data_IF_939638398513
#
_entry.id   IF_939638398513
#
_cell.length_a   1.000
_cell.length_b   1.000
_cell.length_c   1.000
_cell.angle_alpha   90.00
_cell.angle_beta   90.00
_cell.angle_gamma   90.00
#
_symmetry.space_group_name_H-M   'P 1'
#
loop_
_entity.id
_entity.type
_entity.pdbx_description
1 polymer ?
#
# COMPACT_ATOMS: atom_id res chain seq x y z
N UNK A 1 -30.45 1.81 14.36
CA UNK A 1 -30.75 2.49 12.67
C UNK A 1 -29.22 3.35 12.90
N UNK A 2 -28.45 3.55 13.77
CA UNK A 2 -27.05 4.26 13.22
C UNK A 2 -25.84 3.30 13.42
N UNK A 3 -26.16 2.18 13.32
CA UNK A 3 -25.01 1.30 13.25
C UNK A 3 -24.72 0.47 11.68
N UNK A 4 -26.19 0.61 11.34
CA UNK A 4 -26.33 -0.33 10.17
C UNK A 4 -25.72 0.99 8.96
N UNK A 5 -25.98 2.43 9.30
CA UNK A 5 -25.56 3.48 8.01
C UNK A 5 -24.31 3.31 8.48
N UNK A 6 -22.94 2.82 8.94
CA UNK A 6 -21.80 3.26 8.78
C UNK A 6 -21.21 1.57 8.25
N UNK A 7 -22.14 0.98 8.02
CA UNK A 7 -21.73 -0.28 7.30
C UNK A 7 -22.15 -0.18 5.69
N UNK A 8 -23.01 0.28 5.53
CA UNK A 8 -23.46 0.59 3.95
C UNK A 8 -22.80 1.75 3.18
N UNK A 9 -22.17 2.92 4.08
CA UNK A 9 -21.21 3.93 3.52
C UNK A 9 -19.71 2.92 3.19
N UNK A 10 -19.25 2.30 3.96
CA UNK A 10 -17.80 1.38 3.84
C UNK A 10 -18.20 0.86 2.59
N UNK A 11 -19.04 -0.07 2.83
CA UNK A 11 -19.52 -0.47 1.12
C UNK A 11 -19.32 -0.18 0.15
N UNK A 12 -19.98 0.98 -0.17
CA UNK A 12 -20.02 1.65 -1.31
C UNK A 12 -18.31 2.63 -1.45
N UNK A 13 -17.81 2.65 -0.12
CA UNK A 13 -16.60 3.42 -0.78
C UNK A 13 -15.29 2.04 -1.39
N UNK A 14 -15.41 1.40 -0.57
CA UNK A 14 -14.68 0.10 -1.07
C UNK A 14 -14.76 -0.31 -3.20
N UNK A 15 -16.04 -0.10 -3.10
CA UNK A 15 -16.38 -0.40 -4.34
C UNK A 15 -15.55 0.54 -5.62
N UNK A 16 -15.61 2.09 -4.92
CA UNK A 16 -15.60 2.95 -5.37
C UNK A 16 -13.67 2.84 -5.71
N UNK A 17 -13.37 2.79 -4.74
CA UNK A 17 -11.88 2.54 -4.57
C UNK A 17 -11.30 1.44 -5.51
N UNK A 18 -12.05 0.19 -5.00
CA UNK A 18 -11.91 -0.93 -6.30
C UNK A 18 -12.05 -0.71 -7.87
N UNK A 19 -12.64 0.49 -7.91
CA UNK A 19 -13.02 0.34 -9.53
C UNK A 19 -12.16 1.73 -9.87
N UNK A 20 -11.93 2.49 -9.01
CA UNK A 20 -10.38 3.69 -9.54
C UNK A 20 -9.16 2.71 -9.65
N UNK A 21 -8.83 1.82 -8.37
CA UNK A 21 -7.68 0.94 -8.61
C UNK A 21 -7.40 0.58 -10.23
N UNK A 22 -8.68 -0.41 -10.43
CA UNK A 22 -9.21 -1.36 -11.45
C UNK A 22 -8.81 -0.44 -13.35
N UNK A 23 -9.43 0.88 -12.80
CA UNK A 23 -9.43 1.71 -13.78
C UNK A 23 -7.60 2.32 -14.41
N UNK A 24 -6.88 2.63 -13.53
CA UNK A 24 -5.89 2.93 -13.22
C UNK A 24 -4.98 2.07 -13.70
N UNK A 25 -5.27 0.39 -13.17
CA UNK A 25 -4.32 -1.09 -13.46
C UNK A 25 -4.89 -0.51 -15.10
N UNK A 26 -5.49 -0.73 -15.78
CA UNK A 26 -6.23 -1.19 -17.27
C UNK A 26 -5.76 -0.25 -17.96
N UNK A 27 -5.71 1.34 -17.74
CA UNK A 27 -4.88 2.46 -18.45
C UNK A 27 -3.85 2.89 -18.37
N UNK A 28 -3.10 2.46 -17.25
CA UNK A 28 -1.42 3.11 -17.14
C UNK A 28 -0.45 1.56 -17.18
N UNK A 29 -0.81 0.48 -16.60
CA UNK A 29 0.54 -0.77 -16.72
C UNK A 29 -0.24 -1.64 -18.08
N UNK A 30 0.85 -1.73 -19.00
CA UNK A 30 0.73 -1.97 -20.57
C UNK A 30 1.72 -3.22 -20.82
N UNK A 31 2.30 -3.52 -19.55
CA UNK A 31 4.04 -4.20 -19.64
C UNK A 31 3.15 -5.84 -19.78
N UNK A 32 3.85 -6.93 -20.21
CA UNK A 32 3.66 -8.79 -20.68
C UNK A 32 3.29 -8.97 -18.58
N UNK A 33 1.96 -9.91 -18.94
CA UNK A 33 1.82 -10.32 -17.45
C UNK A 33 0.99 -9.02 -16.88
N UNK A 34 0.41 -7.82 -17.00
CA UNK A 34 0.08 -7.23 -15.82
C UNK A 34 -1.60 -8.00 -15.81
N UNK A 35 -2.12 -8.52 -16.72
CA UNK A 35 -3.28 -9.10 -16.82
C UNK A 35 -3.44 -10.54 -15.33
N UNK A 36 -1.88 -11.30 -15.25
CA UNK A 36 -2.10 -12.19 -14.51
C UNK A 36 -1.01 -11.61 -13.33
N UNK A 37 -1.16 -10.72 -13.08
CA UNK A 37 -0.98 -10.17 -11.85
C UNK A 37 -2.06 -9.34 -11.11
N UNK A 38 -2.75 -9.20 -12.19
CA UNK A 38 -4.54 -8.58 -11.90
C UNK A 38 -5.19 -9.85 -11.24
N UNK A 39 -5.03 -10.45 -11.72
CA UNK A 39 -6.08 -11.96 -11.60
C UNK A 39 -5.56 -12.59 -10.73
N UNK A 40 -4.51 -12.95 -10.02
CA UNK A 40 -3.57 -13.12 -9.17
C UNK A 40 -4.40 -12.31 -7.94
N UNK A 41 -4.29 -11.10 -7.86
CA UNK A 41 -4.47 -10.09 -6.90
C UNK A 41 -6.22 -10.03 -6.67
N UNK A 42 -6.94 -10.22 -7.54
CA UNK A 42 -8.42 -10.38 -7.24
C UNK A 42 -8.89 -11.89 -7.00
N UNK A 43 -8.50 -12.78 -7.43
CA UNK A 43 -8.90 -14.05 -7.29
C UNK A 43 -7.69 -15.00 -6.10
N UNK A 44 -6.97 -15.11 -5.74
CA UNK A 44 -6.01 -15.62 -5.32
C UNK A 44 -5.36 -15.37 -4.04
N UNK A 45 -6.08 -13.42 -3.90
CA UNK A 45 -5.76 -12.61 -2.67
C UNK A 45 -6.43 -12.05 -2.25
N UNK A 46 -6.48 -11.54 -0.76
CA UNK A 46 -7.27 -10.50 0.50
C UNK A 46 -7.26 -8.74 -0.60
N UNK A 47 -6.02 -8.71 -1.51
CA UNK A 47 -5.62 -7.32 -1.29
C UNK A 47 -6.66 -6.36 -1.46
N UNK A 48 -7.97 -6.44 -2.06
CA UNK A 48 -9.16 -5.98 -1.90
C UNK A 48 -9.92 -5.28 -0.22
N UNK A 49 -9.95 -6.67 0.13
CA UNK A 49 -10.13 -7.01 1.51
C UNK A 49 -9.13 -6.09 2.99
N UNK A 50 -7.83 -6.59 2.62
CA UNK A 50 -7.20 -6.55 3.27
C UNK A 50 -6.85 -5.33 4.05
N UNK A 51 -6.48 -5.01 5.37
CA UNK A 51 -6.26 -3.78 6.34
C UNK A 51 -4.57 -3.44 5.85
N UNK A 52 -4.43 -2.28 5.60
CA UNK A 52 -2.97 -1.81 5.76
C UNK A 52 -2.38 -2.13 6.95
N UNK A 53 -3.00 -1.88 8.33
CA UNK A 53 -2.39 -2.35 9.56
C UNK A 53 -3.16 -2.90 10.13
N UNK A 54 -2.47 -3.39 11.63
CA UNK A 54 -3.13 -4.07 12.91
C UNK A 54 -3.90 -2.77 13.40
N UNK A 55 -3.65 -1.48 13.63
CA UNK A 55 -4.30 -0.47 14.81
C UNK A 55 -4.10 0.99 14.00
N UNK A 56 -3.42 0.76 12.90
CA UNK A 56 -2.94 2.36 12.67
C UNK A 56 -3.16 2.85 11.19
N UNK A 57 -2.56 3.19 10.43
CA UNK A 57 -3.58 3.63 9.41
C UNK A 57 -3.82 2.28 8.54
N UNK A 58 -5.16 2.94 7.75
CA UNK A 58 -6.36 1.76 6.90
C UNK A 58 -6.26 0.65 7.91
N UNK A 59 -6.50 0.64 9.21
CA UNK A 59 -6.70 -0.26 10.18
C UNK A 59 -8.36 -0.67 9.82
N UNK A 60 -8.89 -0.92 8.77
CA UNK A 60 -10.48 -1.60 7.99
C UNK A 60 -10.08 -2.35 6.94
N UNK A 61 -11.38 -3.26 6.49
CA UNK A 61 -11.78 -3.69 5.16
C UNK A 61 -10.88 -2.78 4.14
N UNK A 62 -10.13 -3.16 3.08
CA UNK A 62 -10.06 -2.67 1.96
C UNK A 62 -9.06 -1.66 2.36
N UNK A 63 -8.58 -1.80 3.46
CA UNK A 63 -7.43 -0.43 3.74
C UNK A 63 -6.38 -0.47 3.46
N UNK A 64 -5.48 -1.76 2.59
CA UNK A 64 -4.46 -1.75 1.81
C UNK A 64 -4.65 -1.12 0.47
N UNK A 65 -6.11 -1.58 -0.12
CA UNK A 65 -6.17 -1.09 -1.54
C UNK A 65 -6.29 0.39 -1.47
N UNK A 66 -6.99 1.25 -0.63
CA UNK A 66 -6.96 2.72 -0.43
C UNK A 66 -5.56 3.07 0.09
N UNK A 67 -5.04 2.61 0.43
CA UNK A 67 -3.59 3.00 1.05
C UNK A 67 -2.73 2.81 -0.52
N UNK A 68 -2.84 2.18 -1.29
CA UNK A 68 -2.24 2.05 -2.68
C UNK A 68 -2.52 2.57 -2.96
N UNK A 69 -3.92 3.56 -3.34
CA UNK A 69 -4.15 4.41 -4.11
C UNK A 69 -3.69 5.67 -3.84
N UNK A 70 -3.57 5.67 -2.28
CA UNK A 70 -2.80 7.55 -1.67
C UNK A 70 -1.61 7.45 -2.31
N UNK A 71 -0.93 6.43 -2.16
CA UNK A 71 0.76 5.81 -2.64
C UNK A 71 0.98 6.67 -3.89
N UNK A 72 0.03 5.57 -4.75
CA UNK A 72 0.11 6.72 -6.18
C UNK A 72 -0.36 7.94 -6.31
N UNK A 73 -1.11 8.37 -5.85
CA UNK A 73 -1.42 10.04 -6.03
C UNK A 73 -0.31 10.68 -5.47
N UNK A 74 0.04 10.05 -4.27
CA UNK A 74 1.25 11.29 -3.31
C UNK A 74 2.50 10.81 -4.62
N UNK A 75 2.90 9.65 -5.46
CA UNK A 75 3.99 9.35 -5.93
C UNK A 75 4.32 9.94 -7.13
N UNK A 76 2.61 10.05 -7.75
CA UNK A 76 2.33 10.88 -9.17
C UNK A 76 2.84 12.37 -9.42
N UNK A 77 1.96 13.07 -8.04
CA UNK A 77 2.25 14.75 -7.86
C UNK A 77 3.61 14.73 -7.43
N UNK A 78 4.57 13.96 -6.54
CA UNK A 78 6.17 14.24 -6.10
C UNK A 78 6.70 14.29 -7.43
N UNK A 79 6.88 13.34 -8.69
CA UNK A 79 7.30 13.06 -9.55
C UNK A 79 7.04 14.38 -10.95
N UNK A 80 5.73 14.43 -10.59
CA UNK A 80 5.01 15.84 -11.26
C UNK A 80 6.07 17.40 -10.42
N UNK A 81 6.17 17.49 -9.52
CA UNK A 81 6.53 18.84 -8.91
C UNK A 81 8.01 19.22 -8.95
N UNK A 82 8.70 17.59 -9.19
CA UNK A 82 10.34 17.72 -9.39
C UNK A 82 10.69 17.83 -10.42
N UNK A 83 9.69 17.41 -11.57
CA UNK A 83 10.52 17.60 -13.00
C UNK A 83 9.76 18.66 -13.72
N UNK A 84 8.41 18.90 -13.51
CA UNK A 84 7.53 20.15 -14.18
C UNK A 84 7.75 21.39 -13.31
N UNK A 85 7.57 21.11 -11.89
CA UNK A 85 7.29 22.44 -10.98
C UNK A 85 5.92 22.45 -11.03
N UNK A 86 4.69 21.75 -11.28
CA UNK A 86 3.44 21.70 -11.14
C UNK A 86 2.50 20.66 -11.26
N UNK A 87 1.54 19.78 -10.69
CA UNK A 87 0.84 18.96 -10.81
C UNK A 87 0.26 18.58 -12.12
N UNK A 88 0.23 17.96 -12.85
CA UNK A 88 -0.06 18.40 -14.33
C UNK A 88 -0.71 16.59 -14.82
N UNK A 89 -1.37 16.25 -15.49
CA UNK A 89 -1.92 15.05 -16.16
C UNK A 89 -1.60 14.58 -17.47
N UNK A 90 -1.17 15.86 -18.28
CA UNK A 90 -0.72 15.87 -19.83
C UNK A 90 0.75 16.00 -19.91
N UNK A 91 2.03 15.80 -19.13
CA UNK A 91 2.83 15.73 -19.41
C UNK A 91 4.06 14.81 -19.26
N UNK A 92 3.27 13.19 -18.54
CA UNK A 92 3.87 12.09 -17.81
C UNK A 92 3.78 11.51 -19.50
N UNK A 93 4.92 10.71 -19.54
CA UNK A 93 5.01 9.89 -20.54
C UNK A 93 4.59 8.30 -20.21
N UNK A 94 3.76 7.13 -21.35
CA UNK A 94 3.73 6.27 -20.71
C UNK A 94 4.54 5.47 -19.90
N UNK A 95 5.68 5.70 -20.39
CA UNK A 95 6.39 4.80 -19.10
C UNK A 95 6.53 4.98 -17.52
N UNK A 96 6.47 6.64 -17.89
CA UNK A 96 6.66 7.20 -16.46
C UNK A 96 4.95 7.18 -15.79
N UNK A 97 4.25 7.09 -16.58
CA UNK A 97 2.49 6.29 -15.54
C UNK A 97 2.92 4.93 -15.32
N UNK A 98 3.40 4.29 -15.71
CA UNK A 98 3.03 2.93 -15.53
C UNK A 98 3.95 2.70 -14.99
N UNK A 99 5.02 3.03 -14.20
CA UNK A 99 5.87 2.94 -13.16
C UNK A 99 5.59 3.29 -12.15
N UNK A 100 4.84 4.32 -12.06
CA UNK A 100 3.95 5.30 -10.78
C UNK A 100 2.68 4.02 -10.43
N UNK A 101 2.36 3.71 -11.60
CA UNK A 101 1.23 2.99 -10.99
C UNK A 101 1.50 1.58 -10.23
N UNK A 102 2.62 1.04 -11.21
CA UNK A 102 3.03 -0.11 -10.53
C UNK A 102 3.99 -0.43 -8.83
N UNK A 103 4.20 1.12 -8.61
CA UNK A 103 5.56 1.26 -8.20
C UNK A 103 4.10 1.71 -6.63
N UNK A 104 3.13 2.40 -7.14
CA UNK A 104 1.80 3.01 -6.15
C UNK A 104 1.25 2.12 -5.84
N UNK A 105 0.67 1.38 -6.58
CA UNK A 105 -0.35 0.09 -6.24
C UNK A 105 0.20 -1.48 -5.67
N UNK A 106 1.57 -1.55 -6.10
CA UNK A 106 2.07 -2.82 -5.58
C UNK A 106 2.80 -2.77 -4.49
N UNK A 107 3.69 -1.78 -4.12
CA UNK A 107 4.71 -1.46 -3.28
C UNK A 107 4.33 -2.71 -2.06
N UNK A 108 3.31 -2.52 -1.16
CA UNK A 108 2.57 -3.28 -0.31
C UNK A 108 1.94 -4.68 -0.20
N UNK A 109 2.51 -5.06 -1.61
CA UNK A 109 1.72 -6.31 -1.43
C UNK A 109 1.80 -7.26 -0.68
N UNK A 110 3.16 -7.31 -0.10
CA UNK A 110 3.54 -8.46 0.94
C UNK A 110 2.79 -8.31 2.67
N UNK A 111 1.99 -7.81 2.52
CA UNK A 111 0.65 -7.41 3.19
C UNK A 111 -0.68 -8.67 3.08
N UNK A 112 -0.58 -9.10 1.71
CA UNK A 112 -1.63 -9.99 1.71
C UNK A 112 -1.65 -11.16 2.42
N UNK A 113 -2.79 -11.83 2.77
CA UNK A 113 -2.67 -13.01 3.62
C UNK A 113 -2.18 -12.86 4.74
N UNK A 114 -1.93 -11.56 5.44
CA UNK A 114 -0.93 -11.71 7.01
C UNK A 114 -2.06 -10.88 8.13
N UNK A 115 -3.39 -10.34 7.87
CA UNK A 115 -3.65 -10.15 8.72
C UNK A 115 -4.81 -10.57 8.74
N UNK A 116 -5.49 -11.19 10.47
CA UNK A 116 -6.61 -11.71 10.46
C UNK A 116 -7.52 -11.12 11.58
N UNK A 117 -8.72 -11.58 11.86
CA UNK A 117 -9.13 -11.23 13.03
C UNK A 117 -9.59 -11.79 14.26
N UNK A 118 -8.81 -11.56 15.45
CA UNK A 118 -9.43 -12.30 16.36
C UNK A 118 -10.25 -11.63 17.46
N UNK A 119 -10.89 -12.43 18.10
CA UNK A 119 -12.05 -11.93 18.96
C UNK A 119 -10.99 -11.66 20.62
N UNK A 120 -10.96 -10.42 21.02
CA UNK A 120 -10.20 -9.51 22.33
C UNK A 120 -10.91 -9.26 23.12
N UNK A 121 -10.74 -8.64 24.58
CA UNK A 121 -11.43 -8.31 25.47
C UNK A 121 -10.58 -7.44 26.11
N UNK A 122 -11.42 -6.46 26.50
CA UNK A 122 -11.16 -5.00 26.93
C UNK A 122 -11.98 -4.60 27.77
N UNK A 123 -12.00 -3.72 28.95
CA UNK A 123 -12.33 -2.48 29.85
C UNK A 123 -13.02 -1.65 29.13
N UNK A 124 -14.29 -1.54 29.04
CA UNK A 124 -14.77 -0.42 28.44
C UNK A 124 -14.88 0.91 29.70
N UNK A 125 -14.00 1.86 28.93
CA UNK A 125 -13.90 3.02 30.01
C UNK A 125 -15.00 3.89 30.49
N UNK A 126 -16.02 3.90 29.84
CA UNK A 126 -17.51 4.43 29.89
C UNK A 126 -17.80 3.62 31.07
N UNK A 127 -18.10 2.45 30.30
CA UNK A 127 -19.24 1.66 31.53
C UNK A 127 -18.54 0.73 33.01
N UNK A 128 -17.07 0.57 32.41
CA UNK A 128 -16.05 -0.43 33.18
C UNK A 128 -16.51 -1.81 33.29
N UNK A 129 -17.15 -2.32 32.15
CA UNK A 129 -17.47 -3.77 31.61
C UNK A 129 -16.19 -4.37 30.96
N UNK A 130 -16.55 -5.50 31.20
CA UNK A 130 -15.47 -6.09 29.93
C UNK A 130 -16.28 -6.48 28.77
N UNK A 131 -16.08 -5.93 27.27
CA UNK A 131 -16.53 -5.95 26.10
C UNK A 131 -15.22 -6.98 25.41
N UNK A 132 -16.11 -7.75 24.46
CA UNK A 132 -15.42 -8.31 23.84
C UNK A 132 -15.71 -7.49 21.84
N UNK A 133 -14.42 -7.23 21.36
CA UNK A 133 -13.87 -6.80 20.02
C UNK A 133 -12.96 -7.25 18.95
N UNK A 134 -13.47 -7.19 17.85
CA UNK A 134 -12.61 -7.51 17.10
C UNK A 134 -11.42 -7.22 16.73
N UNK A 135 -10.27 -7.83 16.55
CA UNK A 135 -9.08 -7.14 16.42
C UNK A 135 -8.21 -7.81 14.85
N UNK A 136 -7.39 -6.89 14.54
CA UNK A 136 -6.31 -7.43 13.88
C UNK A 136 -5.18 -7.67 14.26
N UNK A 137 -5.05 -9.30 13.98
CA UNK A 137 -3.91 -9.57 14.50
C UNK A 137 -2.83 -10.14 13.24
N UNK A 138 -1.35 -9.93 13.31
CA UNK A 138 -0.10 -10.13 12.41
C UNK A 138 -0.24 -11.20 12.44
N UNK A 139 0.02 -12.35 11.32
CA UNK A 139 0.79 -13.47 11.18
C UNK A 139 1.42 -13.76 9.73
N UNK A 140 2.52 -13.67 9.57
CA UNK A 140 3.42 -13.68 8.39
C UNK A 140 3.74 -15.10 7.90
N UNK A 141 2.96 -16.09 7.21
CA UNK A 141 3.52 -17.28 6.51
C UNK A 141 4.43 -17.55 5.63
N UNK A 142 5.24 -16.48 5.14
CA UNK A 142 6.81 -15.86 4.73
C UNK A 142 7.28 -15.09 4.90
N UNK A 143 8.28 -15.06 5.93
CA UNK A 143 8.98 -13.71 6.62
C UNK A 143 10.20 -13.66 5.78
N UNK A 144 9.76 -13.31 4.03
CA UNK A 144 10.86 -12.80 3.54
C UNK A 144 11.07 -11.46 4.17
N UNK A 145 10.98 -10.48 4.73
CA UNK A 145 11.12 -9.11 4.84
C UNK A 145 10.05 -8.30 4.15
N UNK A 146 9.70 -7.26 4.45
CA UNK A 146 8.57 -6.20 3.99
C UNK A 146 8.64 -6.00 2.69
N UNK A 147 9.86 -5.33 1.88
CA UNK A 147 10.23 -5.30 0.21
C UNK A 147 10.55 -6.33 -0.04
N UNK A 148 11.22 -7.14 0.31
CA UNK A 148 11.65 -8.29 -0.37
C UNK A 148 10.30 -9.24 -0.45
N UNK A 149 9.26 -9.64 0.10
CA UNK A 149 8.48 -10.08 0.14
C UNK A 149 7.40 -9.64 -1.04
N UNK A 150 7.24 -8.20 -1.31
CA UNK A 150 6.80 -7.20 -2.05
C UNK A 150 7.46 -7.94 -3.11
N UNK A 151 8.21 -7.71 -3.58
CA UNK A 151 9.41 -7.59 -4.85
C UNK A 151 9.47 -9.09 -5.41
N UNK A 152 9.48 -10.23 -4.31
CA UNK A 152 9.23 -11.66 -4.43
C UNK A 152 7.67 -11.92 -5.04
N UNK A 153 6.80 -11.63 -4.13
CA UNK A 153 5.42 -11.52 -5.22
C UNK A 153 5.10 -11.71 -6.56
N UNK A 154 5.34 -9.99 -6.49
CA UNK A 154 5.26 -9.55 -8.10
C UNK A 154 6.06 -10.05 -8.94
N UNK A 155 6.99 -10.50 -9.02
CA UNK A 155 8.29 -11.24 -9.71
C UNK A 155 7.87 -12.53 -10.14
N UNK A 156 6.65 -13.37 -9.33
CA UNK A 156 6.25 -14.35 -9.70
C UNK A 156 4.52 -14.35 -10.99
N UNK A 157 4.39 -12.84 -10.91
CA UNK A 157 3.85 -12.83 -11.61
C UNK A 157 4.00 -11.72 -12.62
N UNK A 158 4.56 -11.02 -12.56
CA UNK A 158 5.11 -10.14 -13.96
C UNK A 158 6.46 -9.50 -13.67
N UNK A 159 7.16 -9.17 -14.48
CA UNK A 159 8.65 -8.82 -14.35
C UNK A 159 8.46 -7.17 -13.39
N UNK A 160 9.59 -6.89 -13.17
CA UNK A 160 9.96 -5.61 -12.21
C UNK A 160 11.03 -5.19 -13.55
N UNK A 161 11.05 -3.89 -13.69
CA UNK A 161 12.69 -3.24 -14.18
C UNK A 161 13.43 -2.90 -13.09
N UNK A 162 15.06 -3.12 -13.14
CA UNK A 162 15.73 -2.89 -11.86
C UNK A 162 15.64 -1.41 -11.20
N UNK A 163 14.93 -0.18 -11.55
CA UNK A 163 14.63 0.63 -11.07
C UNK A 163 13.30 0.46 -9.82
N UNK A 164 12.47 -0.13 -10.47
CA UNK A 164 11.21 -0.40 -9.47
C UNK A 164 11.61 -1.40 -8.42
N UNK A 165 12.11 -2.52 -8.79
CA UNK A 165 12.73 -3.24 -8.02
C UNK A 165 13.59 -2.52 -6.93
N UNK A 166 14.37 -2.36 -7.07
CA UNK A 166 15.06 -1.41 -5.86
C UNK A 166 14.57 -0.53 -5.17
N UNK A 167 13.47 0.41 -5.66
CA UNK A 167 12.33 1.44 -5.33
C UNK A 167 11.30 0.40 -3.92
N UNK A 168 10.69 -0.67 -4.50
CA UNK A 168 9.88 -1.84 -3.87
C UNK A 168 10.70 -2.02 -2.82
N UNK A 169 11.64 -3.15 -3.04
CA UNK A 169 12.99 -3.48 -1.94
C UNK A 169 12.94 -2.33 -1.14
N UNK A 170 13.15 -1.30 -1.15
CA UNK A 170 13.91 -0.16 -0.14
C UNK A 170 12.43 1.18 0.67
N UNK A 171 11.20 0.69 -0.01
CA UNK A 171 10.40 1.76 0.45
C UNK A 171 10.25 2.20 1.81
N UNK A 172 10.43 1.31 2.46
CA UNK A 172 10.02 1.07 3.99
C UNK A 172 11.46 2.07 4.76
N UNK A 173 12.79 2.42 3.96
CA UNK A 173 13.64 3.39 4.26
C UNK A 173 14.49 2.93 6.17
N UNK A 174 14.03 3.86 6.53
CA UNK A 174 14.50 3.62 8.11
C UNK A 174 14.13 2.83 8.43
N UNK A 175 12.62 2.58 8.29
CA UNK A 175 12.06 1.16 8.98
C UNK A 175 11.84 0.16 8.33
N UNK A 176 13.01 0.15 7.30
CA UNK A 176 13.48 -1.22 6.76
C UNK A 176 14.26 -2.17 7.84
N UNK A 177 13.65 -3.33 8.24
CA UNK A 177 14.89 -4.38 9.01
C UNK A 177 16.54 -4.32 8.94
N UNK A 178 16.99 -4.26 7.75
CA UNK A 178 18.12 -4.51 7.00
C UNK A 178 18.92 -3.35 7.09
N UNK A 179 18.07 -2.13 7.19
CA UNK A 179 18.91 -0.72 7.48
C UNK A 179 19.15 -0.27 8.76
N UNK A 180 18.38 -0.96 9.63
CA UNK A 180 18.44 -1.18 11.25
C UNK A 180 19.17 -2.05 11.31
N UNK A 181 19.60 -2.94 11.42
CA UNK A 181 20.40 -4.25 11.22
C UNK A 181 22.26 -3.25 10.53
N UNK A 182 22.29 -2.47 10.29
CA UNK A 182 23.30 -1.84 9.39
C UNK A 182 23.84 -2.26 8.14
N UNK A 183 22.59 -2.55 6.93
CA UNK A 183 22.81 -2.53 5.78
C UNK A 183 22.88 -0.93 5.11
N UNK A 184 23.99 -1.33 4.15
CA UNK A 184 24.19 0.20 3.77
C UNK A 184 23.57 0.21 2.04
N UNK A 185 22.98 -0.88 2.07
CA UNK A 185 22.67 -1.07 0.49
C UNK A 185 21.62 -0.11 -0.22
N UNK A 186 20.50 0.41 0.85
CA UNK A 186 19.93 1.14 0.28
C UNK A 186 20.08 2.76 0.16
N UNK A 187 21.53 3.04 0.37
CA UNK A 187 21.81 4.64 0.10
C UNK A 187 22.44 4.34 -1.36
N UNK A 188 23.38 3.00 -1.37
CA UNK A 188 23.52 2.80 -3.44
C UNK A 188 22.53 2.93 -3.95
N UNK A 189 21.35 1.84 -3.93
CA UNK A 189 19.74 1.85 -4.46
C UNK A 189 19.42 3.59 -4.78
N UNK A 190 19.84 4.27 -3.24
CA UNK A 190 19.32 5.66 -4.02
C UNK A 190 19.38 6.58 -4.99
N UNK A 191 21.33 6.41 -4.99
CA UNK A 191 22.36 6.86 -5.73
C UNK A 191 21.94 6.11 -7.37
N UNK A 192 21.74 5.00 -7.41
CA UNK A 192 21.49 4.25 -8.58
C UNK A 192 20.03 4.78 -8.93
N UNK A 193 18.66 4.82 -8.40
CA UNK A 193 17.62 5.09 -8.91
C UNK A 193 16.71 6.17 -7.89
N UNK A 194 16.22 7.66 -8.35
CA UNK A 194 15.46 8.30 -7.42
C UNK A 194 14.04 7.53 -7.38
N UNK A 195 13.79 6.61 -7.60
CA UNK A 195 12.25 6.35 -7.73
C UNK A 195 12.62 5.25 -6.24
N UNK A 196 13.64 5.25 -5.76
CA UNK A 196 13.54 4.84 -4.15
C UNK A 196 13.09 5.78 -3.46
N UNK A 197 13.80 7.13 -3.35
CA UNK A 197 13.42 8.04 -2.59
C UNK A 197 11.89 8.56 -2.68
N UNK A 198 11.82 8.51 -3.91
CA UNK A 198 9.70 8.76 -4.28
C UNK A 198 9.07 8.61 -3.82
N UNK A 199 9.26 6.74 -4.22
CA UNK A 199 8.03 6.44 -3.75
C UNK A 199 8.04 5.75 -2.05
N UNK A 200 9.36 5.95 -0.90
CA UNK A 200 9.11 5.83 0.25
C UNK A 200 9.11 7.20 0.76
N UNK A 201 8.95 8.65 0.00
CA UNK A 201 8.30 9.86 0.44
C UNK A 201 6.52 10.13 0.20
N UNK A 202 6.17 9.12 -0.93
CA UNK A 202 4.98 9.10 -1.48
C UNK A 202 4.51 8.03 -0.27
N UNK A 203 4.79 6.78 0.47
CA UNK A 203 4.32 6.34 1.25
C UNK A 203 4.29 6.52 2.45
N UNK A 204 5.52 7.70 3.09
CA UNK A 204 5.32 8.24 4.09
C UNK A 204 4.60 9.48 4.28
N UNK A 205 3.91 10.10 2.97
CA UNK A 205 2.94 10.82 2.95
C UNK A 205 1.78 10.32 3.29
N UNK A 206 1.36 9.00 2.46
CA UNK A 206 0.13 8.45 2.64
C UNK A 206 -0.31 8.32 3.75
N UNK A 207 0.54 7.64 4.86
CA UNK A 207 0.86 7.02 5.68
C UNK A 207 0.12 8.34 6.87
N UNK A 208 1.34 8.97 7.02
CA UNK A 208 1.47 9.97 8.29
C UNK A 208 0.29 11.70 7.72
N UNK A 209 -0.21 11.78 6.66
CA UNK A 209 -0.49 12.75 6.33
C UNK A 209 -2.05 12.19 5.68
N UNK A 210 -2.27 11.83 4.61
CA UNK A 210 -3.24 11.34 4.86
C UNK A 210 -4.64 10.45 5.21
N UNK A 211 -3.61 9.79 5.65
CA UNK A 211 -4.98 8.53 6.14
C UNK A 211 -4.87 8.68 8.00
N UNK A 212 -3.73 9.88 8.44
CA UNK A 212 -3.93 10.03 9.56
C UNK A 212 -5.08 9.95 10.01
N UNK A 213 -5.31 9.19 11.51
CA UNK A 213 -7.05 9.45 12.54
C UNK A 213 -6.34 10.22 13.32
N UNK A 214 -7.72 11.33 13.29
CA UNK A 214 -7.54 12.49 14.69
C UNK A 214 -7.30 11.51 16.10
N UNK A 215 -6.58 12.20 17.25
CA UNK A 215 -7.14 11.50 18.13
C UNK A 215 -8.23 11.46 18.56
N UNK A 216 -9.46 10.37 19.20
CA UNK A 216 -10.34 10.48 19.79
C UNK A 216 -10.41 11.17 20.86
N UNK A 217 -11.11 12.43 21.38
CA UNK A 217 -11.02 13.49 22.19
C UNK A 217 -11.40 12.40 23.09
#
# INVERSE_FOLDING_TARGET
EDHERKFSGGRSMNERAKAEFMQIWTERVQRDYADAMLEWLERETDFFEAPASTKHHGAHPGGLMEHSLNVYRRLRNIFCMETYGEITSSLLTEDVEETVAILGLLHDVCKVGVYHTETKRRKNKATGFWEDYQAYVFRDPLPLGHGEKSLYLIQRHMDLEPEEALAIRWHMGAYDSAVKGGARDMGAAMEMSPWVWRLQQADMCATFVDEREEPEE
#
